data_IF_450201529609
#
_entry.id   IF_450201529609
#
_cell.length_a   1.000
_cell.length_b   1.000
_cell.length_c   1.000
_cell.angle_alpha   90.00
_cell.angle_beta   90.00
_cell.angle_gamma   90.00
#
_symmetry.space_group_name_H-M   'P 1'
#
loop_
_entity.id
_entity.type
_entity.pdbx_description
1 polymer ?
#
# COMPACT_ATOMS: atom_id res chain seq x y z
N UNK A 1 15.83 -13.69 18.53
CA UNK A 1 17.72 -13.41 17.82
C UNK A 1 17.64 -14.04 16.32
N UNK A 2 18.68 -14.41 15.88
CA UNK A 2 19.62 -14.73 14.61
C UNK A 2 20.62 -16.12 15.10
N UNK A 3 20.64 -16.82 13.91
CA UNK A 3 21.61 -18.05 14.07
C UNK A 3 23.22 -17.46 14.38
N UNK A 4 23.26 -16.46 13.24
CA UNK A 4 24.66 -15.10 13.35
C UNK A 4 24.94 -14.43 14.66
N UNK A 5 23.83 -14.03 15.34
CA UNK A 5 23.81 -13.54 16.60
C UNK A 5 24.14 -14.39 17.68
N UNK A 6 23.83 -15.83 17.55
CA UNK A 6 24.18 -16.74 18.74
C UNK A 6 25.20 -17.59 18.08
N UNK A 7 26.23 -17.19 17.30
CA UNK A 7 27.42 -17.28 16.74
C UNK A 7 28.30 -16.17 17.70
N UNK A 8 28.01 -14.90 17.71
CA UNK A 8 28.37 -14.11 17.98
C UNK A 8 28.49 -13.64 19.91
N UNK A 9 27.27 -14.01 20.16
CA UNK A 9 27.49 -14.43 21.30
C UNK A 9 27.99 -15.47 21.92
N UNK A 10 28.12 -16.55 21.23
CA UNK A 10 28.85 -18.00 21.72
C UNK A 10 30.38 -17.51 21.66
N UNK A 11 31.10 -16.73 20.40
CA UNK A 11 32.10 -16.27 20.99
C UNK A 11 32.75 -15.25 22.04
N UNK A 12 31.43 -14.15 22.60
CA UNK A 12 31.31 -13.64 23.94
C UNK A 12 31.23 -13.98 25.21
N UNK A 13 30.87 -15.61 25.12
CA UNK A 13 30.45 -16.17 25.74
C UNK A 13 31.73 -17.19 26.36
N UNK A 14 32.68 -17.33 25.53
CA UNK A 14 33.93 -18.08 24.97
C UNK A 14 34.97 -17.01 25.79
N UNK A 15 34.81 -15.45 25.31
CA UNK A 15 35.75 -14.51 25.85
C UNK A 15 35.96 -14.20 27.32
N UNK A 16 34.46 -15.03 27.85
CA UNK A 16 33.76 -14.18 29.14
C UNK A 16 34.68 -15.42 30.10
N UNK A 17 34.52 -16.96 29.66
CA UNK A 17 35.26 -17.86 30.20
C UNK A 17 36.67 -17.98 30.22
N UNK A 18 37.42 -17.85 28.94
CA UNK A 18 38.52 -17.10 28.99
C UNK A 18 39.05 -16.09 30.39
N UNK A 19 38.64 -14.93 30.21
CA UNK A 19 38.95 -14.48 31.32
C UNK A 19 38.73 -14.59 33.26
N UNK A 20 37.91 -15.88 33.32
CA UNK A 20 37.41 -17.09 34.25
C UNK A 20 38.71 -17.75 34.38
N UNK A 21 39.48 -18.17 33.53
CA UNK A 21 40.53 -18.91 33.59
C UNK A 21 39.91 -20.30 33.14
N UNK A 22 38.65 -20.53 32.62
CA UNK A 22 38.05 -21.75 31.99
C UNK A 22 38.15 -21.69 30.32
N UNK A 23 38.89 -22.63 29.68
CA UNK A 23 39.17 -22.51 28.10
C UNK A 23 38.26 -23.12 27.53
N UNK A 24 37.71 -23.12 26.90
CA UNK A 24 36.89 -23.48 26.01
C UNK A 24 36.93 -23.33 24.46
N UNK A 25 36.71 -24.48 23.78
CA UNK A 25 36.90 -24.09 22.15
C UNK A 25 35.58 -23.78 21.25
N UNK A 26 35.58 -23.52 20.33
CA UNK A 26 34.80 -23.11 19.63
C UNK A 26 33.01 -23.25 19.57
N UNK A 27 33.39 -24.92 18.98
CA UNK A 27 32.32 -25.85 19.28
C UNK A 27 31.42 -25.99 20.77
N UNK A 28 31.91 -25.81 21.61
CA UNK A 28 32.08 -25.95 23.25
C UNK A 28 31.12 -24.44 23.87
N UNK A 29 31.43 -23.21 22.73
CA UNK A 29 31.21 -22.29 23.15
C UNK A 29 29.67 -22.18 22.07
N UNK A 30 29.56 -22.65 21.03
CA UNK A 30 28.22 -22.76 20.14
C UNK A 30 27.55 -24.07 21.19
N UNK A 31 27.65 -24.67 21.70
CA UNK A 31 27.03 -25.48 22.86
C UNK A 31 26.16 -24.97 23.67
N UNK A 32 27.30 -24.02 24.75
CA UNK A 32 26.61 -23.52 25.57
C UNK A 32 25.70 -22.54 25.51
N UNK A 33 25.74 -21.49 24.30
CA UNK A 33 24.60 -20.64 23.97
C UNK A 33 23.25 -21.28 23.35
N UNK A 34 23.50 -22.40 22.99
CA UNK A 34 21.71 -22.97 23.03
C UNK A 34 20.77 -22.95 23.85
N UNK A 35 21.61 -22.79 25.02
CA UNK A 35 20.73 -22.52 26.14
C UNK A 35 19.68 -21.32 26.13
N UNK A 36 20.36 -20.48 25.42
CA UNK A 36 19.44 -19.07 25.46
C UNK A 36 18.09 -19.36 24.63
N UNK A 37 17.66 -20.15 23.56
CA UNK A 37 16.66 -20.32 23.06
C UNK A 37 16.12 -21.62 24.08
N UNK A 38 16.42 -22.52 25.16
CA UNK A 38 16.47 -22.85 25.57
C UNK A 38 16.79 -24.68 25.07
N UNK A 39 17.80 -24.61 24.34
CA UNK A 39 17.99 -26.20 23.45
C UNK A 39 19.19 -25.86 23.96
N UNK A 40 19.68 -27.59 23.51
CA UNK A 40 20.68 -28.73 24.27
C UNK A 40 22.23 -28.30 24.23
N UNK A 41 22.27 -28.13 22.64
CA UNK A 41 23.34 -28.33 22.10
C UNK A 41 23.38 -27.51 21.14
N UNK A 42 24.19 -27.34 19.87
CA UNK A 42 24.53 -26.74 18.76
C UNK A 42 23.84 -27.12 17.07
N UNK A 43 23.58 -28.81 17.26
CA UNK A 43 22.73 -29.31 16.49
C UNK A 43 21.36 -29.07 16.28
N UNK A 44 20.56 -28.82 17.63
CA UNK A 44 19.55 -28.18 17.68
C UNK A 44 18.86 -26.51 17.55
N UNK A 45 20.40 -26.24 17.74
CA UNK A 45 19.73 -24.28 17.37
C UNK A 45 19.35 -24.50 15.81
N UNK A 46 19.98 -25.77 14.94
CA UNK A 46 20.13 -25.14 13.29
C UNK A 46 18.54 -26.00 13.00
N UNK A 47 18.21 -27.12 13.85
CA UNK A 47 16.68 -28.10 13.88
C UNK A 47 15.66 -27.55 14.04
N UNK A 48 15.62 -26.17 15.17
CA UNK A 48 14.37 -25.75 15.19
C UNK A 48 14.77 -23.82 15.52
N UNK A 49 14.60 -23.34 14.01
CA UNK A 49 15.05 -22.23 13.77
C UNK A 49 13.80 -20.83 14.86
N UNK A 50 12.49 -21.53 14.57
CA UNK A 50 12.00 -20.65 15.27
C UNK A 50 11.85 -20.14 16.47
N UNK A 51 12.53 -20.91 17.38
CA UNK A 51 12.81 -21.01 18.87
C UNK A 51 13.89 -20.08 18.84
N UNK A 52 14.95 -20.24 18.11
CA UNK A 52 15.52 -19.24 18.13
C UNK A 52 15.29 -17.92 17.87
N UNK A 53 14.59 -17.58 16.64
CA UNK A 53 13.81 -16.41 16.13
C UNK A 53 12.72 -15.37 17.23
N UNK A 54 12.10 -16.16 18.14
CA UNK A 54 11.59 -16.01 19.29
C UNK A 54 12.56 -15.81 20.31
N UNK A 55 13.09 -16.29 20.84
CA UNK A 55 14.68 -16.07 21.85
C UNK A 55 15.09 -14.46 21.86
N UNK A 56 14.73 -14.06 22.68
CA UNK A 56 15.54 -12.60 23.08
C UNK A 56 16.52 -12.72 24.41
N UNK A 57 17.73 -11.93 24.23
CA UNK A 57 18.24 -11.84 25.46
C UNK A 57 17.79 -10.69 26.75
N UNK A 58 17.50 -11.46 27.71
CA UNK A 58 16.53 -10.99 28.56
C UNK A 58 16.72 -12.08 30.11
N UNK A 59 16.19 -11.44 30.85
CA UNK A 59 16.60 -12.44 32.25
C UNK A 59 16.01 -13.62 32.37
N UNK A 60 15.16 -14.22 31.90
CA UNK A 60 14.84 -15.76 31.65
C UNK A 60 15.70 -16.05 31.09
N UNK A 61 15.80 -15.77 29.87
CA UNK A 61 17.45 -16.26 29.24
C UNK A 61 18.67 -16.18 29.53
N UNK A 62 19.14 -15.49 30.48
CA UNK A 62 20.44 -15.06 30.59
C UNK A 62 20.28 -16.59 31.69
N UNK A 63 19.09 -16.45 32.70
CA UNK A 63 18.92 -17.41 33.70
C UNK A 63 19.52 -18.91 33.49
N UNK A 64 19.18 -19.12 32.30
CA UNK A 64 19.29 -20.58 32.09
C UNK A 64 21.04 -20.68 31.77
N UNK A 65 21.07 -19.81 30.71
CA UNK A 65 22.46 -19.58 30.48
C UNK A 65 23.22 -19.66 31.80
N UNK A 66 23.36 -18.30 33.08
CA UNK A 66 23.93 -18.86 34.43
C UNK A 66 23.89 -20.54 34.56
N UNK A 67 22.43 -21.20 34.61
CA UNK A 67 22.54 -21.99 35.43
C UNK A 67 23.26 -23.19 34.29
N UNK A 68 23.55 -23.26 33.39
CA UNK A 68 24.33 -23.59 32.52
C UNK A 68 25.67 -23.63 32.51
N UNK A 69 26.17 -22.60 32.82
CA UNK A 69 27.69 -22.36 33.09
C UNK A 69 27.99 -22.74 34.47
N UNK A 70 27.25 -22.50 35.56
CA UNK A 70 27.60 -23.30 36.91
C UNK A 70 27.24 -24.72 36.54
N UNK A 71 26.61 -25.22 36.05
CA UNK A 71 26.62 -26.53 35.95
C UNK A 71 27.49 -27.39 35.63
N UNK A 72 28.14 -27.02 34.25
CA UNK A 72 29.03 -27.58 33.44
C UNK A 72 30.53 -27.17 33.89
N UNK A 73 30.75 -25.85 34.53
CA UNK A 73 32.19 -25.00 34.62
C UNK A 73 32.16 -24.74 35.51
N UNK A 74 31.28 -24.32 36.87
CA UNK A 74 31.11 -24.08 38.29
C UNK A 74 31.90 -22.90 38.71
N UNK A 75 31.24 -22.01 37.60
CA UNK A 75 31.71 -20.49 37.43
C UNK A 75 30.10 -19.97 37.83
N UNK A 76 30.01 -19.14 38.50
CA UNK A 76 28.63 -18.43 39.23
C UNK A 76 28.69 -17.11 38.00
N UNK A 77 27.68 -16.47 37.41
CA UNK A 77 27.33 -15.84 37.07
C UNK A 77 25.86 -15.04 37.60
N UNK A 78 25.41 -13.69 37.96
CA UNK A 78 24.22 -13.54 38.19
C UNK A 78 23.43 -12.68 36.32
N UNK A 79 22.56 -13.12 36.77
CA UNK A 79 21.84 -13.05 35.20
C UNK A 79 21.80 -11.38 34.49
N UNK A 80 21.75 -10.73 35.42
CA UNK A 80 22.28 -9.39 34.69
C UNK A 80 23.90 -9.06 34.47
N UNK A 81 24.64 -9.70 35.48
CA UNK A 81 26.20 -10.20 35.21
C UNK A 81 26.04 -10.66 33.77
N UNK A 82 25.45 -11.65 33.13
CA UNK A 82 25.36 -11.90 31.78
C UNK A 82 25.45 -11.24 31.08
N UNK A 83 23.69 -10.40 30.89
CA UNK A 83 23.20 -10.10 30.08
C UNK A 83 23.76 -8.67 30.31
N UNK A 84 24.58 -8.48 31.04
CA UNK A 84 26.20 -7.00 30.33
C UNK A 84 27.17 -7.68 29.60
N UNK A 85 27.66 -8.66 30.17
CA UNK A 85 28.78 -9.40 29.30
C UNK A 85 28.57 -9.70 27.48
N UNK A 86 27.19 -10.05 27.76
CA UNK A 86 26.87 -10.30 26.44
C UNK A 86 25.82 -9.60 25.36
N UNK A 87 25.33 -8.35 26.49
CA UNK A 87 25.49 -7.46 25.52
C UNK A 87 26.47 -6.35 24.73
N UNK A 88 26.72 -6.27 23.76
CA UNK A 88 27.68 -5.75 23.20
C UNK A 88 28.29 -4.49 23.79
N UNK A 89 29.38 -3.70 24.25
CA UNK A 89 29.37 -2.36 24.23
C UNK A 89 28.64 -1.48 24.22
N UNK A 90 27.84 -1.06 24.71
CA UNK A 90 26.52 0.01 24.55
C UNK A 90 25.15 -0.79 24.43
N UNK A 91 24.89 -1.69 25.15
CA UNK A 91 23.41 -2.22 25.79
C UNK A 91 23.32 -2.78 27.04
N UNK A 92 23.68 -1.32 27.95
CA UNK A 92 22.71 -1.20 28.99
C UNK A 92 21.74 0.00 28.92
N UNK A 93 20.46 -0.06 29.43
CA UNK A 93 19.81 0.77 28.97
C UNK A 93 19.17 1.62 30.26
N UNK A 94 19.69 2.82 29.60
CA UNK A 94 19.38 4.28 30.10
C UNK A 94 18.41 4.05 28.50
N UNK A 95 17.42 5.72 28.57
CA UNK A 95 16.38 5.98 27.74
C UNK A 95 17.18 5.99 26.49
N UNK A 96 16.14 5.57 25.41
CA UNK A 96 16.62 5.76 24.02
C UNK A 96 17.63 6.83 23.64
N UNK A 97 18.81 6.32 23.58
CA UNK A 97 19.76 7.47 22.87
C UNK A 97 21.15 6.22 22.99
N UNK A 98 21.71 6.18 22.42
CA UNK A 98 22.19 7.02 21.04
C UNK A 98 23.09 5.93 20.03
N UNK A 99 22.05 5.17 19.05
CA UNK A 99 22.62 5.01 17.77
C UNK A 99 23.00 6.54 17.13
N UNK A 100 23.57 7.12 16.28
CA UNK A 100 23.76 8.39 16.09
C UNK A 100 22.75 8.64 14.86
N UNK A 101 21.89 10.27 15.96
CA UNK A 101 20.66 9.85 15.17
C UNK A 101 21.04 11.27 14.07
N UNK A 102 20.78 10.63 13.10
CA UNK A 102 21.14 11.22 11.51
C UNK A 102 20.10 12.78 11.50
N UNK A 103 20.62 13.66 11.77
CA UNK A 103 19.46 14.98 11.33
C UNK A 103 18.74 15.36 12.66
N UNK A 104 19.39 15.08 14.22
CA UNK A 104 18.84 15.28 14.94
C UNK A 104 18.55 16.60 15.32
N UNK A 105 18.53 18.09 14.68
CA UNK A 105 17.75 19.33 14.40
C UNK A 105 16.54 19.02 12.99
N UNK A 106 16.47 18.17 12.42
CA UNK A 106 15.46 17.80 11.62
C UNK A 106 13.92 17.58 12.01
N UNK A 107 13.55 17.54 11.21
CA UNK A 107 12.03 17.68 11.16
C UNK A 107 11.56 16.25 11.87
N UNK A 108 10.16 16.27 12.51
CA UNK A 108 10.37 14.82 13.59
C UNK A 108 10.07 13.30 12.53
N UNK A 109 10.35 12.03 12.70
CA UNK A 109 10.13 10.87 11.83
C UNK A 109 8.78 10.74 11.77
N UNK A 110 8.26 10.24 10.51
CA UNK A 110 7.20 10.75 9.91
C UNK A 110 7.39 9.98 8.69
N UNK A 111 6.42 9.77 8.39
CA UNK A 111 5.89 9.77 6.43
C UNK A 111 5.15 11.09 6.13
N UNK A 112 5.79 11.40 5.01
CA UNK A 112 5.58 12.81 4.62
C UNK A 112 5.15 12.88 2.86
N UNK A 113 4.21 13.15 2.55
CA UNK A 113 3.94 12.64 1.12
C UNK A 113 3.79 14.09 0.22
N UNK A 114 4.42 13.83 -1.19
CA UNK A 114 4.43 14.75 -2.09
C UNK A 114 3.78 14.51 -3.93
N UNK A 115 3.46 14.99 -4.02
CA UNK A 115 3.23 14.81 -5.84
C UNK A 115 4.51 15.48 -6.77
N UNK A 116 5.26 15.88 -6.20
CA UNK A 116 6.49 16.81 -6.66
C UNK A 116 7.91 16.02 -6.86
N UNK A 117 8.33 15.94 -8.01
CA UNK A 117 9.83 15.32 -8.10
C UNK A 117 10.71 16.74 -7.81
N UNK A 118 10.27 17.82 -7.99
CA UNK A 118 11.09 19.00 -7.68
C UNK A 118 11.21 19.27 -6.29
N UNK A 119 9.96 18.78 -4.78
CA UNK A 119 9.96 18.91 -4.09
C UNK A 119 11.09 17.50 -3.29
N UNK A 120 11.33 16.08 -4.11
CA UNK A 120 12.25 15.58 -3.33
C UNK A 120 13.53 15.98 -3.95
N UNK A 121 13.53 16.64 -4.98
CA UNK A 121 14.85 17.24 -5.35
C UNK A 121 15.77 17.72 -4.01
N UNK A 122 14.82 18.77 -3.89
CA UNK A 122 14.86 19.86 -3.01
C UNK A 122 15.11 19.54 -1.80
N UNK A 123 14.46 18.58 -1.20
CA UNK A 123 14.52 17.21 -0.14
C UNK A 123 16.09 17.12 0.51
N UNK A 124 16.43 16.38 -0.76
CA UNK A 124 17.77 15.67 -0.76
C UNK A 124 18.52 16.63 -0.47
N UNK A 125 18.69 17.40 -1.59
CA UNK A 125 20.03 18.37 -1.40
C UNK A 125 19.97 19.37 -0.02
N UNK A 126 18.83 19.57 0.42
CA UNK A 126 18.80 20.23 2.18
C UNK A 126 19.49 19.23 3.33
N UNK A 127 19.21 17.48 2.61
CA UNK A 127 19.19 16.73 3.85
C UNK A 127 20.82 16.57 3.52
N UNK A 128 21.18 16.70 2.54
CA UNK A 128 22.48 16.30 1.89
C UNK A 128 23.45 17.74 2.79
N UNK A 129 22.97 19.09 2.68
CA UNK A 129 23.79 20.02 3.73
C UNK A 129 23.34 20.02 4.53
N UNK A 130 22.44 19.39 5.08
CA UNK A 130 22.01 19.46 6.96
C UNK A 130 22.88 18.67 7.74
N UNK A 131 23.45 17.71 6.83
CA UNK A 131 23.74 16.19 7.75
C UNK A 131 25.16 16.62 6.83
N UNK A 132 25.75 17.18 6.93
CA UNK A 132 27.52 16.68 6.07
C UNK A 132 27.32 15.69 5.11
N UNK A 133 26.51 15.37 4.06
CA UNK A 133 26.65 14.08 2.91
C UNK A 133 26.36 12.57 3.71
N UNK A 134 25.27 12.39 4.69
CA UNK A 134 25.05 11.24 5.39
C UNK A 134 23.94 10.55 4.21
N UNK A 135 24.30 9.23 4.35
CA UNK A 135 23.75 8.39 2.98
C UNK A 135 22.08 8.35 3.39
N UNK A 136 21.15 8.35 2.13
CA UNK A 136 20.02 8.05 1.79
C UNK A 136 19.64 6.92 1.63
N UNK A 137 18.21 6.44 1.66
CA UNK A 137 17.75 5.46 1.17
C UNK A 137 17.04 5.57 0.13
N UNK A 138 17.06 4.97 -0.94
CA UNK A 138 16.13 5.01 -2.16
C UNK A 138 15.42 4.45 -3.30
N UNK A 139 14.07 4.28 -3.21
CA UNK A 139 13.78 3.99 -4.88
C UNK A 139 13.65 4.80 -5.84
N UNK A 140 13.30 4.79 -7.04
CA UNK A 140 13.15 5.54 -8.31
C UNK A 140 13.24 6.94 -8.23
N UNK A 141 12.16 7.43 -7.34
CA UNK A 141 12.35 9.14 -7.31
C UNK A 141 13.66 9.57 -6.65
N UNK A 142 14.26 8.91 -6.13
CA UNK A 142 15.56 9.40 -5.15
C UNK A 142 17.14 8.50 -5.34
N UNK A 143 16.87 7.54 -6.45
CA UNK A 143 17.61 6.85 -7.23
C UNK A 143 19.22 7.16 -7.68
N UNK A 144 18.76 8.92 -8.09
CA UNK A 144 19.65 9.34 -9.63
C UNK A 144 20.20 10.43 -8.57
N UNK A 145 20.55 10.45 -6.93
CA UNK A 145 21.21 10.97 -5.92
C UNK A 145 22.80 10.73 -5.75
N UNK A 146 23.75 11.22 -6.18
CA UNK A 146 25.05 10.70 -5.73
C UNK A 146 25.12 9.97 -4.13
N UNK A 147 24.49 10.24 -3.39
CA UNK A 147 24.66 9.75 -1.83
C UNK A 147 23.67 8.75 -1.05
N UNK A 148 22.58 8.17 -2.46
CA UNK A 148 21.47 7.40 -2.26
C UNK A 148 22.05 6.32 -2.37
N UNK A 149 21.57 5.31 -1.44
CA UNK A 149 21.46 3.75 -1.73
C UNK A 149 20.31 3.20 -2.18
N UNK A 150 20.20 2.17 -3.12
CA UNK A 150 19.30 2.26 -3.70
C UNK A 150 18.55 0.54 -2.81
N UNK A 151 17.62 1.07 -2.50
CA UNK A 151 16.69 -0.09 -1.39
C UNK A 151 16.51 -1.70 -1.90
N UNK A 152 16.89 -1.63 -3.24
CA UNK A 152 16.47 -2.89 -4.48
C UNK A 152 14.99 -3.85 -3.94
N UNK A 153 15.17 -5.01 -4.37
CA UNK A 153 13.90 -5.88 -4.14
C UNK A 153 13.21 -5.85 -3.31
N UNK A 154 13.41 -5.77 -1.77
CA UNK A 154 12.98 -5.67 -1.02
C UNK A 154 12.18 -4.53 -0.28
N UNK A 155 12.87 -3.56 -0.84
CA UNK A 155 12.30 -2.34 -0.39
C UNK A 155 12.26 -1.72 0.91
N UNK A 156 11.38 -1.11 1.48
CA UNK A 156 10.81 -0.84 2.75
C UNK A 156 10.83 -2.05 3.66
N UNK A 157 10.79 -3.41 2.87
CA UNK A 157 10.27 -4.69 4.15
C UNK A 157 11.49 -5.04 4.01
N UNK A 158 12.80 -4.26 3.81
CA UNK A 158 14.15 -5.10 4.21
C UNK A 158 14.41 -4.96 5.25
N UNK A 159 14.88 -6.35 6.16
CA UNK A 159 15.56 -6.57 7.48
C UNK A 159 16.32 -5.76 8.03
N UNK A 160 17.11 -5.37 6.83
CA UNK A 160 18.42 -4.17 6.72
C UNK A 160 18.20 -2.99 7.49
N UNK A 161 16.96 -2.21 7.10
CA UNK A 161 16.25 -0.70 7.30
C UNK A 161 16.43 -0.87 8.89
N UNK A 162 16.48 -1.84 9.46
CA UNK A 162 15.98 -1.69 11.10
C UNK A 162 17.38 -1.94 11.46
N UNK A 163 18.65 -1.69 10.86
CA UNK A 163 19.79 -1.01 11.66
C UNK A 163 20.43 -0.24 11.22
N UNK A 164 19.60 0.89 10.08
CA UNK A 164 19.66 2.03 9.66
C UNK A 164 19.71 3.06 11.03
N UNK A 165 20.61 3.93 10.99
CA UNK A 165 20.70 5.01 12.46
C UNK A 165 18.97 5.97 12.30
N UNK A 166 18.45 5.98 13.50
CA UNK A 166 17.17 6.54 13.00
C UNK A 166 17.46 8.17 12.93
N UNK A 167 16.32 8.70 11.93
CA UNK A 167 16.48 9.95 11.70
C UNK A 167 17.01 9.82 10.01
N UNK A 168 17.52 8.67 9.60
CA UNK A 168 18.20 8.45 8.56
C UNK A 168 16.78 9.31 7.17
N UNK A 169 16.71 9.61 6.12
CA UNK A 169 16.35 10.12 5.18
C UNK A 169 15.87 8.67 4.21
N UNK A 170 14.57 8.52 4.06
CA UNK A 170 14.06 7.20 3.21
C UNK A 170 13.41 7.48 2.12
N UNK A 171 13.15 8.11 0.98
CA UNK A 171 12.59 8.52 -0.32
C UNK A 171 11.82 6.93 -0.73
N UNK A 172 10.14 7.37 -1.53
CA UNK A 172 10.43 5.94 -1.92
C UNK A 172 9.19 6.61 -3.44
N UNK A 173 8.90 5.79 -4.32
CA UNK A 173 8.07 6.47 -5.54
C UNK A 173 8.72 6.27 -6.65
N UNK A 174 8.04 7.18 -7.54
CA UNK A 174 6.54 7.20 -7.85
C UNK A 174 5.80 6.21 -7.54
N UNK A 175 4.92 6.32 -6.18
CA UNK A 175 3.61 5.21 -6.24
C UNK A 175 2.56 5.80 -7.23
N UNK A 176 2.34 4.60 -7.89
CA UNK A 176 1.23 5.57 -8.19
C UNK A 176 -0.10 4.40 -7.34
N UNK A 177 -1.02 5.67 -7.10
CA UNK A 177 -2.37 5.77 -6.85
C UNK A 177 -3.39 5.57 -7.64
N UNK A 178 -3.64 3.95 -8.26
CA UNK A 178 -4.72 3.63 -9.14
C UNK A 178 -5.15 2.56 -8.48
N UNK A 179 -6.36 2.07 -9.48
CA UNK A 179 -6.97 0.72 -9.18
C UNK A 179 -5.96 -0.35 -8.82
N UNK A 180 -5.38 -0.36 -9.71
CA UNK A 180 -4.74 -1.50 -10.26
C UNK A 180 -3.73 -1.76 -9.06
N UNK A 181 -2.56 -0.70 -8.72
CA UNK A 181 -2.12 -0.40 -7.70
C UNK A 181 -2.18 -0.44 -6.53
N UNK A 182 -3.68 -0.18 -6.21
CA UNK A 182 -4.20 -0.28 -4.50
C UNK A 182 -3.54 -0.53 -3.28
N UNK A 183 -3.63 -2.00 -3.79
CA UNK A 183 -3.40 -3.01 -2.70
C UNK A 183 -1.56 -3.08 -2.42
N UNK A 184 -1.44 -2.68 -3.49
CA UNK A 184 0.57 -2.77 -3.20
C UNK A 184 1.03 -1.64 -2.91
N UNK A 185 0.26 -0.29 -3.44
CA UNK A 185 0.71 1.08 -2.85
C UNK A 185 -0.07 0.86 -0.93
N UNK A 186 -0.98 0.47 -0.64
CA UNK A 186 -1.38 0.54 0.89
C UNK A 186 -0.51 -0.25 1.57
N UNK A 187 0.24 -1.35 0.93
CA UNK A 187 1.26 -2.43 1.83
C UNK A 187 2.92 -1.17 2.00
N UNK A 188 3.14 -0.69 0.57
CA UNK A 188 4.07 0.07 0.60
C UNK A 188 4.05 1.06 2.02
N UNK A 189 2.78 1.75 1.62
CA UNK A 189 2.95 2.98 2.73
C UNK A 189 2.64 2.42 4.27
N UNK A 190 2.37 0.88 4.33
CA UNK A 190 1.57 0.62 5.76
C UNK A 190 3.51 0.25 6.42
N UNK A 191 4.50 -0.39 5.51
CA UNK A 191 5.96 0.01 5.81
C UNK A 191 6.57 0.80 5.92
N UNK A 192 6.30 2.30 5.16
CA UNK A 192 6.59 3.21 5.16
C UNK A 192 6.45 3.93 6.82
N UNK A 193 5.04 4.00 7.22
CA UNK A 193 4.31 3.93 8.52
C UNK A 193 5.14 3.01 9.63
N UNK A 194 5.63 1.89 9.61
CA UNK A 194 6.17 1.17 10.42
C UNK A 194 7.71 1.51 10.49
N UNK A 195 8.47 1.99 9.33
CA UNK A 195 10.05 2.72 9.72
C UNK A 195 9.53 3.92 10.00
N UNK A 196 8.35 4.65 9.75
CA UNK A 196 8.85 5.95 11.27
C UNK A 196 8.76 5.95 12.64
N UNK A 197 7.54 5.01 12.57
CA UNK A 197 7.05 4.46 13.90
C UNK A 197 8.49 3.92 14.90
N UNK A 198 8.60 2.25 14.14
CA UNK A 198 9.83 1.54 15.01
C UNK A 198 10.92 1.87 14.76
N UNK A 199 11.51 2.69 13.63
CA UNK A 199 12.93 2.66 13.27
C UNK A 199 13.33 4.15 13.54
N UNK A 200 12.85 5.34 13.58
CA UNK A 200 12.97 6.51 13.53
C UNK A 200 13.04 7.06 12.66
N UNK A 201 12.29 6.82 11.66
CA UNK A 201 13.06 6.99 9.87
C UNK A 201 11.91 8.14 9.50
N UNK A 202 12.76 9.09 8.73
CA UNK A 202 11.74 10.22 8.21
C UNK A 202 11.68 9.46 6.63
N UNK A 203 10.07 9.28 5.95
CA UNK A 203 10.16 8.64 5.14
C UNK A 203 9.55 9.77 4.00
N UNK A 204 9.99 10.09 2.70
CA UNK A 204 9.16 10.87 2.15
C UNK A 204 8.70 10.17 0.99
N UNK A 205 7.75 10.38 0.54
CA UNK A 205 7.18 9.09 -0.93
C UNK A 205 6.38 10.27 -1.49
N UNK A 206 7.02 9.98 -2.85
CA UNK A 206 6.26 10.62 -4.23
C UNK A 206 5.05 9.92 -4.37
N UNK A 207 4.11 10.05 -4.59
CA UNK A 207 2.99 9.90 -4.77
C UNK A 207 2.76 10.57 -6.35
N UNK A 208 2.20 9.57 -7.07
CA UNK A 208 1.94 10.05 -8.39
C UNK A 208 -0.11 9.14 -8.35
N UNK A 209 -0.74 10.35 -8.42
CA UNK A 209 -2.32 10.99 -8.45
C UNK A 209 -2.57 11.24 -9.21
N UNK A 210 -3.85 10.97 -10.28
CA UNK A 210 -4.65 12.23 -10.63
C UNK A 210 -5.82 13.06 -10.29
N UNK A 211 -5.47 12.84 -8.97
CA UNK A 211 -6.03 13.98 -7.74
C UNK A 211 -5.29 14.36 -6.48
N UNK A 212 -4.28 15.48 -6.82
CA UNK A 212 -3.47 15.80 -5.84
C UNK A 212 -4.26 16.53 -4.63
N UNK A 213 -5.43 16.94 -4.99
CA UNK A 213 -5.97 17.38 -3.79
C UNK A 213 -6.85 16.48 -2.80
N UNK A 214 -6.88 15.11 -3.08
CA UNK A 214 -7.69 14.22 -2.85
C UNK A 214 -6.57 13.31 -1.76
N UNK A 215 -5.33 13.85 -2.16
CA UNK A 215 -4.22 12.76 -1.87
C UNK A 215 -3.71 12.28 -0.67
N UNK A 216 -4.11 13.17 -0.05
CA UNK A 216 -4.04 12.58 1.79
C UNK A 216 -4.84 12.04 2.18
N UNK A 217 -6.15 11.82 1.65
CA UNK A 217 -7.45 11.43 2.49
C UNK A 217 -7.09 9.75 1.47
N UNK A 218 -6.68 9.76 0.31
CA UNK A 218 -6.13 8.22 -0.34
C UNK A 218 -5.29 7.63 0.80
N UNK A 219 -4.05 8.65 0.80
CA UNK A 219 -2.92 7.89 1.40
C UNK A 219 -3.55 7.08 3.16
N UNK A 220 -4.08 8.14 3.59
CA UNK A 220 -5.03 7.72 4.82
C UNK A 220 -5.52 6.45 4.78
N UNK A 221 -6.51 6.37 3.57
CA UNK A 221 -7.16 4.80 3.40
C UNK A 221 -6.38 3.89 2.90
N UNK A 222 -5.45 4.17 2.03
CA UNK A 222 -4.63 2.74 1.80
C UNK A 222 -4.27 2.38 2.77
N UNK A 223 -3.96 3.27 3.77
CA UNK A 223 -2.51 2.65 5.38
C UNK A 223 -3.87 1.73 5.81
N UNK A 224 -4.87 2.31 6.34
CA UNK A 224 -6.20 1.89 7.00
C UNK A 224 -6.65 0.29 6.38
N UNK A 225 -6.86 0.68 5.00
CA UNK A 225 -7.22 -0.89 4.45
C UNK A 225 -6.40 -2.20 5.23
N UNK A 226 -5.14 -1.82 5.40
CA UNK A 226 -3.95 -2.87 5.75
C UNK A 226 -3.77 -2.86 7.34
N UNK A 227 -4.01 -1.82 7.85
CA UNK A 227 -3.27 -1.81 8.99
C UNK A 227 -4.75 -1.05 9.86
N UNK A 228 -6.13 -1.53 10.00
CA UNK A 228 -7.19 -1.33 10.82
C UNK A 228 -7.28 -0.82 11.94
N UNK A 229 -6.71 0.46 12.14
CA UNK A 229 -6.84 0.70 13.33
C UNK A 229 -7.93 1.49 13.95
N UNK A 230 -8.64 1.43 15.02
CA UNK A 230 -10.26 1.92 15.36
C UNK A 230 -10.49 3.85 15.11
N UNK A 231 -10.99 3.53 13.83
CA UNK A 231 -11.21 5.06 13.21
C UNK A 231 -10.32 6.59 13.16
N UNK A 232 -9.09 6.17 13.71
CA UNK A 232 -8.08 7.50 13.85
C UNK A 232 -7.09 7.12 12.64
N UNK A 233 -6.04 8.17 12.01
CA UNK A 233 -5.55 8.06 10.91
C UNK A 233 -4.04 7.57 11.42
N UNK A 234 -3.45 6.63 10.75
CA UNK A 234 -1.84 6.01 11.51
C UNK A 234 -1.48 7.50 12.24
N UNK A 235 -0.71 7.29 12.93
CA UNK A 235 0.05 8.31 14.33
C UNK A 235 1.58 8.79 13.20
N UNK A 236 1.60 7.79 12.22
CA UNK A 236 3.57 7.91 11.32
C UNK A 236 2.84 8.74 10.10
N UNK A 237 1.41 8.93 10.10
CA UNK A 237 0.90 9.64 8.64
C UNK A 237 1.48 11.60 9.34
N UNK A 238 2.55 11.95 9.06
CA UNK A 238 3.13 13.62 9.50
C UNK A 238 3.29 14.43 8.77
N UNK A 239 2.93 14.74 7.55
CA UNK A 239 2.99 15.63 6.94
C UNK A 239 3.19 15.34 5.46
N UNK A 240 3.60 17.04 4.96
CA UNK A 240 3.70 17.00 3.25
C UNK A 240 5.42 17.47 3.44
N UNK A 241 6.25 17.14 2.18
CA UNK A 241 7.22 17.73 1.50
C UNK A 241 7.01 18.73 0.39
N UNK A 242 7.45 19.81 0.91
CA UNK A 242 7.76 21.00 0.11
C UNK A 242 8.49 21.34 -0.90
N UNK A 243 7.94 22.21 -1.91
CA UNK A 243 8.81 22.69 -3.25
C UNK A 243 10.11 22.67 -2.72
N UNK A 244 10.43 23.71 -1.58
CA UNK A 244 11.51 24.03 -0.86
C UNK A 244 12.69 22.97 -0.36
N UNK A 245 11.82 21.69 -0.49
CA UNK A 245 12.29 20.05 0.30
C UNK A 245 12.24 20.46 1.79
N UNK A 246 11.18 21.19 2.52
CA UNK A 246 10.79 20.95 3.68
C UNK A 246 9.81 20.06 4.05
N UNK A 247 10.02 19.07 5.16
CA UNK A 247 9.24 18.74 5.55
C UNK A 247 8.41 19.08 7.03
N UNK A 248 7.07 19.11 6.40
CA UNK A 248 6.60 20.12 7.62
C UNK A 248 5.04 19.41 7.96
N UNK A 249 4.97 19.24 9.12
CA UNK A 249 3.90 18.48 9.74
C UNK A 249 2.51 18.85 9.58
N UNK A 250 1.69 18.04 9.66
CA UNK A 250 0.20 18.49 8.89
C UNK A 250 -0.84 17.64 9.55
N UNK A 251 -1.53 18.85 10.89
CA UNK A 251 -2.27 18.21 11.54
C UNK A 251 -3.85 18.84 11.89
N UNK A 252 -4.95 18.15 10.94
CA UNK A 252 -5.02 16.73 11.22
C UNK A 252 -4.31 16.48 9.55
N UNK A 253 -3.68 15.26 9.57
CA UNK A 253 -3.68 14.84 8.14
C UNK A 253 -4.44 14.87 7.02
N UNK A 254 -5.71 14.30 7.61
CA UNK A 254 -6.65 14.87 6.57
C UNK A 254 -7.65 15.62 6.93
N UNK A 255 -7.77 16.98 5.93
CA UNK A 255 -8.79 17.88 6.07
C UNK A 255 -9.62 17.12 5.28
N UNK A 256 -10.78 18.13 5.78
CA UNK A 256 -12.49 17.52 5.27
C UNK A 256 -12.17 18.85 3.85
N UNK A 257 -12.52 18.00 2.28
CA UNK A 257 -12.81 18.15 1.34
C UNK A 257 -13.59 18.29 0.98
N UNK A 258 -14.27 19.74 0.20
CA UNK A 258 -15.76 19.63 -0.36
C UNK A 258 -15.77 19.33 -2.23
N UNK A 259 -16.20 18.20 -2.45
CA UNK A 259 -16.34 17.50 -3.55
C UNK A 259 -16.86 17.85 -4.59
N UNK A 260 -16.30 18.00 -6.19
CA UNK A 260 -17.15 18.73 -7.06
C UNK A 260 -18.12 17.36 -7.47
N UNK A 261 -19.58 17.98 -7.41
CA UNK A 261 -20.64 17.09 -8.09
C UNK A 261 -20.93 17.26 -9.26
N UNK A 262 -20.44 16.66 -10.12
CA UNK A 262 -21.10 16.80 -11.58
C UNK A 262 -22.29 15.89 -11.82
N UNK A 263 -23.33 17.18 -12.20
CA UNK A 263 -24.66 16.49 -12.71
C UNK A 263 -24.51 16.21 -13.73
N UNK A 264 -25.32 14.81 -14.29
CA UNK A 264 -25.06 14.42 -15.84
C UNK A 264 -26.79 14.47 -16.34
N UNK A 265 -27.55 15.02 -15.59
CA UNK A 265 -29.27 15.47 -16.07
C UNK A 265 -29.36 15.87 -17.18
N UNK A 266 -29.66 15.75 -18.62
CA UNK A 266 -30.39 16.42 -19.72
C UNK A 266 -28.85 15.72 -20.75
N UNK A 267 -28.25 14.97 -20.24
CA UNK A 267 -27.12 14.22 -21.38
C UNK A 267 -28.45 13.11 -22.62
N UNK A 268 -27.98 13.68 -23.78
CA UNK A 268 -28.39 12.78 -24.34
C UNK A 268 -28.89 11.03 -24.16
N UNK A 269 -29.58 10.42 -24.62
CA UNK A 269 -29.86 9.14 -24.47
C UNK A 269 -29.87 8.53 -25.70
N UNK A 270 -29.78 8.50 -26.59
CA UNK A 270 -29.91 8.46 -28.42
C UNK A 270 -28.91 6.76 -28.28
N UNK A 271 -27.94 6.62 -27.81
CA UNK A 271 -26.90 5.63 -28.23
C UNK A 271 -27.58 4.60 -27.47
N UNK A 272 -28.49 4.94 -27.12
CA UNK A 272 -29.72 3.56 -26.50
C UNK A 272 -30.92 3.48 -27.07
N UNK A 273 -30.92 2.28 -27.57
CA UNK A 273 -32.52 2.25 -28.25
C UNK A 273 -33.94 2.59 -27.20
N UNK A 274 -34.34 3.23 -27.74
CA UNK A 274 -36.14 3.86 -26.64
C UNK A 274 -36.54 2.68 -25.86
N UNK A 275 -36.70 1.22 -26.17
CA UNK A 275 -37.09 0.19 -25.61
C UNK A 275 -36.24 -0.24 -24.30
N UNK A 276 -35.28 0.00 -24.75
CA UNK A 276 -33.57 -0.62 -23.58
C UNK A 276 -34.13 0.71 -22.85
N UNK A 277 -33.81 1.82 -22.82
CA UNK A 277 -34.02 2.90 -22.01
C UNK A 277 -35.30 2.78 -21.00
N UNK A 278 -36.48 2.08 -21.50
CA UNK A 278 -37.67 2.25 -21.22
C UNK A 278 -37.74 0.85 -19.93
N UNK A 279 -36.94 -0.28 -20.31
CA UNK A 279 -36.74 -1.84 -19.54
C UNK A 279 -35.63 -1.08 -18.58
N UNK A 280 -34.89 -0.15 -19.02
CA UNK A 280 -33.52 0.19 -17.63
C UNK A 280 -34.36 0.90 -16.44
N UNK A 281 -34.86 1.72 -17.36
CA UNK A 281 -35.64 2.94 -16.35
C UNK A 281 -36.30 1.72 -15.00
N UNK A 282 -37.12 0.93 -15.82
CA UNK A 282 -38.06 0.00 -14.91
C UNK A 282 -37.30 -0.80 -13.79
N UNK A 283 -35.90 -1.39 -14.48
CA UNK A 283 -35.06 -1.99 -13.42
C UNK A 283 -34.13 -1.21 -12.25
N UNK A 284 -33.95 -0.51 -12.60
CA UNK A 284 -33.35 0.93 -11.95
C UNK A 284 -34.04 1.05 -10.72
N UNK A 285 -35.51 0.95 -10.57
CA UNK A 285 -36.27 1.38 -9.99
C UNK A 285 -36.20 0.23 -8.90
N UNK A 286 -36.15 -1.18 -9.30
CA UNK A 286 -36.16 -2.34 -8.31
C UNK A 286 -34.91 -2.87 -7.95
N UNK A 287 -34.20 -2.12 -8.21
CA UNK A 287 -32.40 -2.21 -8.17
C UNK A 287 -31.33 -1.41 -8.23
N UNK A 288 -30.67 -0.57 -7.93
CA UNK A 288 -30.08 0.74 -7.73
C UNK A 288 -28.58 0.68 -7.26
N UNK A 289 -28.31 -0.77 -7.12
CA UNK A 289 -27.27 -0.75 -6.76
C UNK A 289 -26.36 -2.03 -7.27
N UNK A 290 -25.33 -2.42 -7.82
CA UNK A 290 -25.03 -3.84 -8.25
C UNK A 290 -24.17 -3.23 -9.95
N UNK A 291 -24.22 -4.00 -10.76
CA UNK A 291 -23.88 -4.32 -12.14
C UNK A 291 -24.21 -3.78 -13.55
N UNK A 292 -24.50 -2.62 -14.01
CA UNK A 292 -25.18 -2.61 -15.25
C UNK A 292 -23.55 -2.68 -16.29
N UNK A 293 -23.88 -3.32 -16.94
CA UNK A 293 -22.93 -3.80 -17.95
C UNK A 293 -23.63 -3.02 -19.77
N UNK A 294 -22.71 -2.96 -20.19
CA UNK A 294 -23.01 -1.89 -21.59
C UNK A 294 -22.06 -2.13 -22.24
N UNK A 295 -22.80 -3.16 -23.63
CA UNK A 295 -21.96 -3.33 -24.59
C UNK A 295 -21.92 -2.67 -26.08
N UNK A 296 -20.76 -2.47 -26.98
CA UNK A 296 -21.40 -2.61 -28.64
C UNK A 296 -20.18 -3.25 -29.12
N UNK A 297 -20.53 -3.41 -30.52
CA UNK A 297 -19.49 -4.22 -31.13
C UNK A 297 -18.77 -2.98 -32.39
N UNK A 298 -18.93 -1.86 -31.98
CA UNK A 298 -18.08 -0.58 -32.64
C UNK A 298 -16.69 -0.35 -31.83
N UNK A 299 -15.72 -1.34 -32.38
CA UNK A 299 -14.49 -1.40 -32.14
C UNK A 299 -13.51 -0.04 -31.58
N UNK A 300 -13.48 0.26 -30.97
CA UNK A 300 -13.10 1.59 -30.24
C UNK A 300 -12.00 2.02 -28.87
N UNK A 301 -11.02 2.40 -28.45
CA UNK A 301 -10.37 2.61 -27.39
C UNK A 301 -11.19 2.56 -26.07
N UNK A 302 -12.71 2.97 -25.99
CA UNK A 302 -13.52 2.87 -24.68
C UNK A 302 -14.74 1.81 -25.29
N UNK A 303 -14.99 0.20 -24.72
CA UNK A 303 -16.10 -0.12 -25.02
C UNK A 303 -17.12 0.39 -24.35
N UNK A 304 -18.24 0.54 -25.48
CA UNK A 304 -19.47 0.90 -24.54
C UNK A 304 -19.89 1.84 -23.85
N UNK A 305 -18.40 2.65 -24.24
CA UNK A 305 -18.87 3.89 -23.55
C UNK A 305 -19.85 4.85 -23.96
N UNK A 306 -20.79 5.16 -24.97
CA UNK A 306 -21.69 5.59 -25.77
C UNK A 306 -22.66 5.45 -25.04
N UNK A 307 -23.06 4.05 -24.59
CA UNK A 307 -23.34 3.75 -23.99
C UNK A 307 -23.87 3.61 -22.83
N UNK A 308 -22.67 4.06 -22.22
CA UNK A 308 -22.47 4.28 -20.87
C UNK A 308 -22.76 6.22 -20.36
N UNK A 309 -22.33 6.82 -21.31
CA UNK A 309 -22.78 7.70 -21.38
C UNK A 309 -24.47 8.88 -21.40
N UNK A 310 -24.83 7.57 -22.30
CA UNK A 310 -26.29 7.50 -22.69
C UNK A 310 -27.28 6.79 -21.31
N UNK A 311 -26.51 6.25 -20.35
CA UNK A 311 -27.01 5.74 -18.84
C UNK A 311 -26.90 6.08 -17.89
N UNK A 312 -26.25 7.36 -17.67
CA UNK A 312 -25.92 8.40 -17.00
C UNK A 312 -26.85 8.89 -16.49
N UNK A 313 -27.75 9.86 -17.39
CA UNK A 313 -28.81 10.74 -17.05
C UNK A 313 -29.72 9.72 -16.07
N UNK A 314 -30.30 8.93 -16.91
CA UNK A 314 -31.47 7.77 -16.14
C UNK A 314 -30.55 6.90 -14.80
N UNK A 315 -29.74 7.43 -14.22
CA UNK A 315 -29.36 7.03 -12.76
C UNK A 315 -28.81 8.24 -11.81
N UNK A 316 -29.37 9.08 -12.07
CA UNK A 316 -29.04 10.09 -11.79
C UNK A 316 -29.17 10.30 -9.81
N UNK A 317 -30.57 10.14 -9.70
CA UNK A 317 -31.03 9.50 -8.27
C UNK A 317 -30.10 8.38 -7.73
N UNK A 318 -29.40 7.55 -7.96
CA UNK A 318 -28.56 6.76 -7.26
C UNK A 318 -27.18 7.82 -6.53
N UNK A 319 -27.09 8.37 -7.16
CA UNK A 319 -25.89 9.47 -6.34
C UNK A 319 -24.80 10.49 -6.98
N UNK A 320 -23.81 10.76 -6.47
CA UNK A 320 -22.59 10.99 -7.61
C UNK A 320 -21.52 10.34 -8.58
N UNK A 321 -21.35 10.06 -9.46
CA UNK A 321 -20.88 9.98 -10.58
C UNK A 321 -19.17 9.78 -10.62
N UNK A 322 -18.10 8.51 -10.14
CA UNK A 322 -17.22 8.87 -10.56
C UNK A 322 -16.68 7.95 -11.72
N UNK A 323 -15.42 7.99 -12.58
CA UNK A 323 -14.06 7.48 -13.16
C UNK A 323 -13.04 6.87 -12.59
N UNK A 324 -13.08 5.68 -12.09
CA UNK A 324 -12.49 4.73 -11.38
C UNK A 324 -10.77 4.67 -12.17
N UNK A 325 -9.88 5.44 -11.59
CA UNK A 325 -8.34 5.15 -12.66
C UNK A 325 -7.90 3.91 -12.56
N UNK A 326 -7.94 3.04 -13.68
CA UNK A 326 -7.56 1.65 -13.96
C UNK A 326 -6.42 1.34 -13.73
N UNK A 327 -5.34 2.05 -14.26
CA UNK A 327 -3.75 1.99 -14.74
C UNK A 327 -3.28 3.55 -14.59
N UNK A 328 -2.35 3.88 -14.36
CA UNK A 328 -2.25 5.17 -15.20
C UNK A 328 -1.22 4.58 -16.35
N UNK A 329 -1.66 5.62 -17.53
CA UNK A 329 -0.85 5.14 -18.82
C UNK A 329 -0.33 6.29 -19.65
N UNK A 330 0.94 5.69 -19.66
CA UNK A 330 1.77 6.35 -20.81
C UNK A 330 1.51 7.08 -22.07
N UNK A 331 0.10 7.55 -22.49
CA UNK A 331 -0.78 7.94 -23.06
C UNK A 331 -2.15 8.32 -21.97
N UNK A 332 -1.89 9.69 -21.79
CA UNK A 332 -3.14 10.26 -20.78
C UNK A 332 -4.04 10.73 -21.95
N UNK A 333 -3.90 11.20 -23.24
CA UNK A 333 -4.83 11.40 -23.90
C UNK A 333 -5.65 10.17 -24.29
N UNK A 334 -5.59 9.31 -24.28
CA UNK A 334 -6.55 8.09 -24.52
C UNK A 334 -7.62 8.04 -23.49
N UNK A 335 -7.49 8.23 -22.11
CA UNK A 335 -8.49 8.56 -21.28
C UNK A 335 -9.45 9.64 -21.52
N UNK A 336 -9.28 10.73 -22.30
CA UNK A 336 -10.19 12.14 -22.63
C UNK A 336 -10.26 11.12 -24.06
N UNK A 337 -10.45 10.14 -24.89
CA UNK A 337 -11.00 9.32 -26.10
C UNK A 337 -12.64 9.22 -25.78
N UNK A 338 -13.63 9.57 -24.49
CA UNK A 338 -14.45 9.44 -24.87
C UNK A 338 -15.77 10.72 -25.07
N UNK A 339 -17.28 10.22 -24.41
CA UNK A 339 -18.32 11.47 -24.63
C UNK A 339 -17.66 12.29 -23.95
N UNK A 340 -18.25 13.66 -23.80
CA UNK A 340 -18.20 15.03 -23.15
C UNK A 340 -18.56 14.48 -21.74
N UNK A 341 -19.70 14.08 -21.62
CA UNK A 341 -20.42 13.85 -20.59
C UNK A 341 -19.46 13.09 -19.62
N UNK A 342 -19.01 11.75 -19.54
CA UNK A 342 -17.48 11.08 -19.18
C UNK A 342 -16.11 12.01 -19.15
N UNK A 343 -16.07 12.88 -19.73
CA UNK A 343 -14.55 13.20 -19.87
C UNK A 343 -15.19 14.54 -18.49
N UNK A 344 -16.46 14.95 -18.09
CA UNK A 344 -16.37 16.01 -17.43
C UNK A 344 -16.33 15.26 -15.64
N UNK A 345 -16.61 13.88 -16.11
CA UNK A 345 -16.65 13.42 -14.31
C UNK A 345 -15.01 13.67 -13.84
N UNK A 346 -14.94 13.15 -12.66
CA UNK A 346 -13.80 13.30 -11.53
C UNK A 346 -13.15 11.65 -11.55
N UNK A 347 -11.72 11.25 -11.63
CA UNK A 347 -11.43 10.50 -11.41
C UNK A 347 -10.72 10.03 -10.33
N UNK A 348 -11.02 8.90 -9.72
CA UNK A 348 -11.33 8.31 -8.28
C UNK A 348 -9.78 7.55 -8.58
N UNK A 349 -9.21 7.58 -7.45
CA UNK A 349 -7.52 6.40 -7.44
C UNK A 349 -8.06 4.94 -7.09
N UNK A 350 -9.32 5.05 -6.81
CA UNK A 350 -9.92 3.17 -6.23
C UNK A 350 -11.20 3.23 -5.82
N UNK A 351 -11.85 1.86 -6.06
CA UNK A 351 -13.73 2.08 -6.01
C UNK A 351 -13.51 2.54 -4.12
N UNK A 352 -12.58 2.15 -3.59
CA UNK A 352 -12.76 2.69 -1.80
C UNK A 352 -12.48 4.13 -1.38
N UNK A 353 -11.57 4.42 -2.49
CA UNK A 353 -11.50 6.37 -2.37
C UNK A 353 -12.89 6.42 -2.99
N UNK A 354 -13.34 6.46 -4.07
CA UNK A 354 -14.62 6.65 -4.81
C UNK A 354 -15.81 6.66 -3.50
N UNK A 355 -15.58 5.24 -2.86
CA UNK A 355 -16.93 4.99 -1.92
C UNK A 355 -16.95 6.06 -0.67
N UNK A 356 -15.61 6.21 -0.13
CA UNK A 356 -15.34 6.63 1.05
C UNK A 356 -15.53 8.68 0.81
N UNK A 357 -15.43 8.68 -0.20
CA UNK A 357 -15.98 10.26 -0.99
C UNK A 357 -17.40 10.26 -1.34
N UNK A 358 -18.15 9.63 -1.19
CA UNK A 358 -19.36 9.40 -0.98
C UNK A 358 -20.32 9.17 -2.88
N UNK A 359 -19.31 8.97 -3.62
CA UNK A 359 -19.32 8.41 -4.72
C UNK A 359 -20.13 7.32 -4.84
N UNK A 360 -21.55 6.83 -5.34
CA UNK A 360 -22.39 5.63 -5.76
C UNK A 360 -22.66 5.32 -6.83
N UNK A 361 -22.28 5.83 -7.88
CA UNK A 361 -22.14 5.41 -9.55
C UNK A 361 -20.69 5.50 -9.63
N UNK A 362 -19.74 4.62 -10.61
CA UNK A 362 -19.02 4.34 -10.55
C UNK A 362 -18.43 3.79 -12.23
N UNK A 363 -17.85 4.04 -12.51
CA UNK A 363 -17.12 3.55 -14.11
C UNK A 363 -16.11 3.14 -13.66
N UNK A 364 -15.80 1.57 -14.14
CA UNK A 364 -14.98 0.71 -14.12
C UNK A 364 -14.44 0.25 -14.67
N UNK A 365 -13.44 -0.29 -14.97
CA UNK A 365 -12.64 -1.42 -16.01
C UNK A 365 -12.19 -2.61 -15.19
N UNK A 366 -13.30 -3.40 -15.27
CA UNK A 366 -13.23 -4.74 -14.46
C UNK A 366 -11.93 -5.60 -14.25
N UNK A 367 -11.16 -5.72 -15.30
CA UNK A 367 -9.78 -5.71 -15.65
C UNK A 367 -8.99 -5.99 -14.65
N UNK A 368 -8.98 -4.52 -13.60
CA UNK A 368 -7.76 -3.62 -13.04
C UNK A 368 -8.59 -3.76 -11.44
N UNK A 369 -10.13 -3.78 -11.24
CA UNK A 369 -10.58 -4.18 -9.91
C UNK A 369 -10.14 -5.23 -9.83
N UNK A 370 -9.61 -5.45 -8.24
CA UNK A 370 -10.46 -6.98 -7.25
C UNK A 370 -11.75 -7.22 -7.18
N UNK A 371 -11.96 -8.70 -7.27
CA UNK A 371 -13.36 -9.25 -7.30
C UNK A 371 -14.08 -8.79 -5.70
N UNK A 372 -13.04 -8.87 -4.90
CA UNK A 372 -13.22 -9.04 -3.31
C UNK A 372 -14.11 -7.38 -3.21
N UNK A 373 -13.33 -6.52 -3.98
CA UNK A 373 -13.13 -4.81 -3.82
C UNK A 373 -14.76 -4.87 -4.43
N UNK A 374 -14.81 -5.44 -5.27
CA UNK A 374 -16.47 -5.38 -6.24
C UNK A 374 -17.29 -5.76 -5.72
N UNK A 375 -17.49 -6.91 -4.87
CA UNK A 375 -18.22 -8.07 -4.29
C UNK A 375 -18.63 -6.86 -3.08
N UNK A 376 -18.30 -6.27 -2.38
CA UNK A 376 -17.82 -5.06 -1.19
C UNK A 376 -18.48 -4.06 -0.91
N UNK A 377 -18.53 -3.56 -2.54
CA UNK A 377 -19.17 -2.37 -2.89
C UNK A 377 -20.45 -2.45 -3.62
N UNK A 378 -20.76 -3.77 -3.97
CA UNK A 378 -21.98 -3.44 -5.04
C UNK A 378 -23.10 -4.01 -4.69
N UNK A 379 -23.50 -4.23 -3.24
CA UNK A 379 -24.85 -4.07 -2.77
C UNK A 379 -25.20 -2.17 -2.42
N UNK A 380 -24.11 -1.51 -2.68
CA UNK A 380 -24.64 0.02 -2.38
C UNK A 380 -23.75 0.66 -3.48
N UNK A 381 -22.99 0.53 -4.38
CA UNK A 381 -22.62 1.31 -5.63
C UNK A 381 -22.99 0.35 -6.94
N UNK A 382 -23.22 1.44 -7.87
CA UNK A 382 -23.98 1.04 -8.92
C UNK A 382 -22.25 1.08 -9.77
N UNK A 383 -21.57 0.08 -10.29
CA UNK A 383 -20.96 -0.13 -11.27
C UNK A 383 -21.45 -0.55 -12.88
N UNK A 384 -20.81 0.95 -13.43
CA UNK A 384 -20.84 1.02 -14.81
C UNK A 384 -19.41 -0.11 -15.42
N UNK A 385 -19.94 -0.82 -16.25
CA UNK A 385 -18.75 -1.82 -16.68
C UNK A 385 -19.50 -1.58 -18.35
N UNK A 386 -17.83 -1.11 -19.08
CA UNK A 386 -18.27 -1.21 -20.77
C UNK A 386 -17.90 -2.51 -21.55
N UNK A 387 -18.22 -2.86 -22.56
CA UNK A 387 -18.15 -4.48 -22.86
C UNK A 387 -17.92 -4.18 -24.42
N UNK A 388 -17.26 -5.26 -25.36
CA UNK A 388 -17.12 -5.49 -26.68
C UNK A 388 -18.10 -6.51 -26.86
N UNK A 389 -19.35 -6.64 -27.39
CA UNK A 389 -20.06 -7.38 -27.63
C UNK A 389 -21.29 -7.30 -28.14
N UNK A 390 -21.90 -7.74 -29.02
CA UNK A 390 -23.48 -7.49 -29.43
C UNK A 390 -24.53 -8.66 -28.66
N UNK A 391 -23.36 -9.45 -27.82
CA UNK A 391 -24.18 -10.65 -27.41
C UNK A 391 -24.32 -10.21 -25.91
N UNK A 392 -25.47 -9.89 -25.15
CA UNK A 392 -25.35 -9.92 -23.57
C UNK A 392 -24.58 -10.83 -22.82
N UNK A 393 -24.27 -12.19 -22.83
CA UNK A 393 -24.01 -12.93 -22.33
C UNK A 393 -22.71 -12.91 -22.42
N UNK A 394 -21.78 -12.51 -23.53
CA UNK A 394 -20.41 -12.06 -23.88
C UNK A 394 -20.01 -11.23 -22.91
N UNK A 395 -21.09 -10.11 -23.39
CA UNK A 395 -20.67 -9.08 -22.45
C UNK A 395 -21.08 -9.16 -20.78
N UNK A 396 -21.06 -10.00 -20.13
CA UNK A 396 -21.52 -10.29 -19.48
C UNK A 396 -20.14 -10.78 -18.64
N UNK A 397 -19.80 -11.95 -19.46
CA UNK A 397 -18.22 -12.76 -19.21
C UNK A 397 -17.09 -11.47 -19.00
N UNK A 398 -17.32 -11.52 -20.20
CA UNK A 398 -15.99 -9.98 -20.24
C UNK A 398 -16.05 -9.20 -18.96
N UNK A 399 -16.86 -9.16 -18.13
CA UNK A 399 -16.91 -8.59 -16.55
C UNK A 399 -16.05 -9.16 -15.55
N UNK A 400 -16.39 -10.54 -16.11
CA UNK A 400 -15.09 -11.89 -14.89
C UNK A 400 -13.89 -12.02 -15.72
N UNK A 401 -13.54 -11.71 -16.72
CA UNK A 401 -12.71 -12.75 -17.81
C UNK A 401 -11.58 -12.99 -17.09
N UNK A 402 -10.89 -11.90 -16.29
CA UNK A 402 -9.88 -12.43 -16.05
C UNK A 402 -9.89 -13.26 -14.77
N UNK A 403 -11.01 -13.89 -13.61
CA UNK A 403 -10.80 -13.74 -12.06
C UNK A 403 -11.51 -15.41 -12.31
N UNK A 404 -12.32 -15.87 -13.26
CA UNK A 404 -12.71 -17.45 -13.32
C UNK A 404 -14.59 -17.54 -13.23
N UNK A 405 -14.95 -18.53 -14.23
CA UNK A 405 -16.47 -18.95 -13.47
C UNK A 405 -16.93 -18.95 -12.47
N UNK A 406 -16.57 -19.78 -11.59
CA UNK A 406 -17.18 -19.49 -10.28
C UNK A 406 -17.74 -18.18 -9.46
N UNK A 407 -17.01 -16.89 -9.87
CA UNK A 407 -17.33 -15.29 -9.50
C UNK A 407 -18.45 -14.86 -10.50
N UNK A 408 -18.54 -15.91 -11.88
CA UNK A 408 -19.43 -15.08 -12.44
C UNK A 408 -20.97 -15.22 -11.95
N UNK A 409 -22.11 -16.79 -11.02
CA UNK A 409 -22.84 -16.78 -10.39
C UNK A 409 -23.14 -15.47 -9.44
N UNK A 410 -22.27 -15.00 -8.59
CA UNK A 410 -21.95 -13.91 -8.05
C UNK A 410 -22.33 -12.72 -8.35
N UNK A 411 -21.97 -12.24 -9.66
CA UNK A 411 -21.93 -11.24 -10.53
C UNK A 411 -23.39 -10.89 -11.04
N UNK A 412 -24.14 -12.50 -11.37
CA UNK A 412 -25.34 -12.25 -11.74
C UNK A 412 -26.31 -12.06 -11.19
N UNK A 413 -25.92 -12.88 -9.38
CA UNK A 413 -26.77 -12.59 -8.58
C UNK A 413 -27.37 -10.44 -8.02
N UNK A 414 -26.16 -9.97 -8.40
CA UNK A 414 -25.92 -8.54 -9.07
C UNK A 414 -26.24 -7.64 -9.53
N UNK A 415 -26.18 -8.14 -10.87
CA UNK A 415 -26.48 -7.48 -12.09
C UNK A 415 -27.88 -6.90 -11.96
N UNK A 416 -27.86 -5.61 -12.48
CA UNK A 416 -28.81 -4.26 -12.79
C UNK A 416 -29.23 -4.92 -14.00
N UNK A 417 -28.91 -4.62 -14.92
CA UNK A 417 -28.68 -5.29 -16.44
C UNK A 417 -27.39 -5.43 -17.22
N UNK A 418 -28.18 -6.01 -18.50
CA UNK A 418 -26.89 -6.19 -19.25
C UNK A 418 -27.04 -5.73 -20.64
N UNK A 419 -26.74 -4.68 -21.38
CA UNK A 419 -27.93 -4.06 -22.48
C UNK A 419 -26.61 -4.13 -23.74
N UNK A 420 -26.92 -4.93 -24.73
CA UNK A 420 -25.54 -5.14 -26.10
C UNK A 420 -26.05 -4.44 -26.94
N UNK A 421 -25.40 -3.21 -27.49
CA UNK A 421 -26.52 -2.48 -28.74
C UNK A 421 -25.20 -2.21 -29.65
N UNK A 422 -26.24 -2.73 -31.27
CA UNK A 422 -25.22 -2.70 -32.55
C UNK A 422 -26.02 -1.62 -33.11
N UNK A 423 -24.94 -0.93 -34.10
CA UNK A 423 -25.28 -0.23 -35.19
C UNK A 423 -26.23 -1.05 -36.66
N UNK A 424 -27.55 -0.76 -36.72
CA UNK A 424 -28.03 -1.08 -38.14
C UNK A 424 -27.75 0.36 -39.28
N UNK A 425 -27.65 -0.40 -40.42
CA UNK A 425 -27.84 0.74 -41.11
C UNK A 425 -28.86 0.40 -41.74
N UNK A 426 -29.71 1.72 -41.49
CA UNK A 426 -31.34 1.54 -42.36
C UNK A 426 -31.31 2.84 -43.66
N UNK A 427 -31.03 2.26 -44.91
CA UNK A 427 -30.51 3.61 -45.97
C UNK A 427 -29.34 4.55 -45.34
N UNK A 428 -29.39 5.74 -45.53
CA UNK A 428 -28.86 6.84 -44.78
C UNK A 428 -28.16 6.94 -43.64
N UNK A 429 -29.29 6.58 -42.80
CA UNK A 429 -29.28 6.61 -41.23
C UNK A 429 -28.83 5.18 -40.75
N UNK A 430 -27.76 5.49 -39.38
CA UNK A 430 -27.65 4.88 -38.21
C UNK A 430 -28.33 4.25 -37.30
N UNK A 431 -29.09 3.38 -36.97
CA UNK A 431 -29.91 3.13 -35.95
C UNK A 431 -29.56 2.02 -35.08
N UNK A 432 -29.56 2.33 -33.80
CA UNK A 432 -29.22 1.27 -32.46
C UNK A 432 -30.50 -0.17 -32.15
N UNK A 433 -29.48 -0.34 -32.27
CA UNK A 433 -30.59 -1.72 -31.86
C UNK A 433 -30.00 -2.42 -30.59
#
# INVERSE_FOLDING_TARGET
MDVPQLKLLAGLVRGLLEQHNVPVGHSQSLDLIAALPGLRNWPEVNAFPDRVAACELNGGTAARLAHRLRSRHNVEFSPPQLIAALSPPGSQSPARSTAPQIWPTGPAAGVYVTTSQQAIDALLQRYDEATDGELVYAEAAGSGWEGAIDLGEYGLSSKGLARVPSGTLIVVGPLELNQGSWEDTAHKLEWACMRAEMDGHRVAVLIDTPQPDLMFKDVALAVQRVSPQSGECDPALAGIVTEDGDLLPRSPFVQPLALQRVSTAGAPTDALPPKAVELLTQRLQQRSSGFLVLSSCVWTEHWGMEQIAAALPLTEDVGPVARIMSRNRGTPAKDMLVPDVVKGLPFMTSIESAYAHGYRRMLIDSGYADFSDLMKYSDEVLFFVGGHSLEAEDALMETVRFRGFDRLSKVYERLVACIAVGPISVGDKTVHI
#
